data_IF_384645280892
#
_entry.id   IF_384645280892
#
_cell.length_a   1.000
_cell.length_b   1.000
_cell.length_c   1.000
_cell.angle_alpha   90.00
_cell.angle_beta   90.00
_cell.angle_gamma   90.00
#
_symmetry.space_group_name_H-M   'P 1'
#
loop_
_entity.id
_entity.type
_entity.pdbx_description
1 polymer ?
#
# COMPACT_ATOMS: atom_id res chain seq x y z
N UNK A 1 14.93 27.16 5.54
CA UNK A 1 15.22 26.06 4.62
C UNK A 1 14.11 25.18 4.85
N UNK A 2 13.08 25.20 4.48
CA UNK A 2 11.99 23.97 4.25
C UNK A 2 12.17 23.30 4.65
N UNK A 3 12.09 22.24 5.47
CA UNK A 3 12.31 20.97 5.87
C UNK A 3 11.23 20.19 4.78
N UNK A 4 12.16 19.12 3.80
CA UNK A 4 11.45 18.07 3.12
C UNK A 4 10.07 17.85 3.05
N UNK A 5 9.16 18.25 2.55
CA UNK A 5 7.69 17.94 2.98
C UNK A 5 7.86 16.57 2.92
N UNK A 6 7.55 16.02 3.97
CA UNK A 6 7.39 14.73 4.15
C UNK A 6 7.02 14.02 3.38
N UNK A 7 6.13 13.02 1.99
CA UNK A 7 5.36 12.86 1.82
C UNK A 7 3.94 12.32 1.99
N UNK A 8 3.22 12.29 1.38
CA UNK A 8 1.65 12.50 1.69
C UNK A 8 1.15 10.65 1.88
N UNK A 9 0.22 9.97 2.60
CA UNK A 9 0.56 8.71 2.39
C UNK A 9 -1.10 8.78 1.93
N UNK A 10 -1.02 7.59 1.14
CA UNK A 10 -1.93 7.75 0.29
C UNK A 10 -2.65 5.87 -0.02
N UNK A 11 -3.52 5.66 0.87
CA UNK A 11 -4.08 4.35 0.91
C UNK A 11 -5.13 4.03 -0.09
N UNK A 12 -4.46 2.92 -0.85
CA UNK A 12 -5.03 2.45 -1.86
C UNK A 12 -5.78 1.18 -1.72
N UNK A 13 -6.87 0.34 -2.67
CA UNK A 13 -6.70 -0.88 -2.35
C UNK A 13 -8.29 -1.51 -3.06
N UNK A 14 -8.29 -2.42 -3.28
CA UNK A 14 -9.91 -3.24 -3.32
C UNK A 14 -11.23 -2.52 -2.64
N UNK A 15 -12.17 -2.57 -3.09
CA UNK A 15 -13.97 -2.47 -2.26
C UNK A 15 -13.46 -3.65 -1.13
N UNK A 16 -13.56 -3.31 0.28
CA UNK A 16 -13.99 -4.09 1.28
C UNK A 16 -12.21 -4.28 1.78
N UNK A 17 -11.08 -3.93 1.23
CA UNK A 17 -9.59 -3.78 1.67
C UNK A 17 -9.24 -2.63 3.55
N UNK A 18 -10.63 -1.72 3.69
CA UNK A 18 -9.84 -1.35 4.75
C UNK A 18 -9.77 0.08 4.99
N UNK A 19 -9.42 0.50 3.68
CA UNK A 19 -8.49 1.82 3.89
C UNK A 19 -8.86 2.75 4.44
N UNK A 20 -10.22 3.38 4.90
CA UNK A 20 -10.62 3.64 5.60
C UNK A 20 -9.67 3.70 7.31
N UNK A 21 -10.38 2.45 7.36
CA UNK A 21 -9.50 2.13 8.62
C UNK A 21 -7.75 2.49 8.74
N UNK A 22 -7.33 2.28 7.66
CA UNK A 22 -5.64 2.55 7.72
C UNK A 22 -5.43 3.71 7.78
N UNK A 23 -5.89 4.51 6.77
CA UNK A 23 -5.93 5.62 6.74
C UNK A 23 -5.60 6.52 8.10
N UNK A 24 -6.94 6.00 8.96
CA UNK A 24 -6.91 6.27 10.47
C UNK A 24 -6.16 5.73 11.29
N UNK A 25 -5.54 4.64 10.79
CA UNK A 25 -3.87 4.37 11.65
C UNK A 25 -2.93 4.94 11.91
N UNK A 26 -2.60 5.43 10.02
CA UNK A 26 -1.01 6.09 9.51
C UNK A 26 -1.73 8.04 10.47
N UNK A 27 -2.83 8.17 9.99
CA UNK A 27 -3.09 9.71 10.61
C UNK A 27 -2.45 9.43 12.13
N UNK A 28 -3.37 8.55 12.72
CA UNK A 28 -2.71 8.56 14.16
C UNK A 28 -1.44 8.66 14.21
N UNK A 29 -0.46 7.48 13.98
CA UNK A 29 0.75 7.50 13.99
C UNK A 29 2.00 8.80 12.97
N UNK A 30 1.22 9.49 12.54
CA UNK A 30 1.51 10.55 12.07
C UNK A 30 0.99 11.93 12.86
N UNK A 31 0.30 11.95 13.76
CA UNK A 31 -0.52 12.85 13.99
C UNK A 31 -0.70 14.08 13.77
N UNK A 32 -1.96 13.41 12.97
CA UNK A 32 -3.14 13.93 11.67
C UNK A 32 -4.21 13.74 11.76
N UNK A 33 -5.00 14.33 10.61
CA UNK A 33 -5.86 13.58 10.48
C UNK A 33 -5.84 13.06 8.88
N UNK A 34 -7.25 12.11 8.91
CA UNK A 34 -6.92 11.12 7.84
C UNK A 34 -8.43 11.79 6.70
N UNK A 35 -8.53 11.89 5.38
CA UNK A 35 -9.23 12.27 4.36
C UNK A 35 -9.64 10.70 3.81
N UNK A 36 -11.01 10.47 3.96
CA UNK A 36 -11.95 9.29 3.05
C UNK A 36 -12.12 9.96 1.93
N UNK A 37 -12.02 9.74 0.96
CA UNK A 37 -12.23 10.49 -0.08
C UNK A 37 -13.77 10.05 -0.80
N UNK A 38 -14.52 8.90 -0.59
CA UNK A 38 -15.45 8.64 -0.81
C UNK A 38 -16.59 9.60 0.32
N UNK A 39 -16.32 9.30 1.60
CA UNK A 39 -17.08 10.33 2.30
C UNK A 39 -17.03 12.20 1.96
N UNK A 40 -15.94 12.12 1.78
CA UNK A 40 -16.03 13.63 1.26
C UNK A 40 -16.89 14.25 0.03
N UNK A 41 -16.60 13.25 -0.88
CA UNK A 41 -17.83 13.40 -1.95
C UNK A 41 -19.08 13.53 -2.15
N UNK A 42 -19.11 12.31 -1.13
CA UNK A 42 -20.99 12.17 -0.23
C UNK A 42 -21.45 13.69 -0.02
N UNK A 43 -20.20 13.86 0.77
CA UNK A 43 -20.20 15.36 1.52
C UNK A 43 -21.17 16.33 0.88
N UNK A 44 -19.91 16.95 -0.53
CA UNK A 44 -19.70 17.71 -1.49
C UNK A 44 -21.28 17.33 -2.11
N UNK A 45 -21.92 16.46 -2.30
CA UNK A 45 -22.89 15.97 -3.54
C UNK A 45 -24.11 15.77 -2.46
N UNK A 46 -24.22 15.93 -1.33
CA UNK A 46 -24.82 15.76 -0.29
C UNK A 46 -26.13 14.96 -0.98
N UNK A 47 -25.84 13.41 -1.34
CA UNK A 47 -26.29 11.95 -1.47
C UNK A 47 -24.89 11.08 -1.46
N UNK A 48 -25.14 9.67 -1.17
CA UNK A 48 -24.61 9.08 -1.25
C UNK A 48 -24.31 8.82 -2.49
N UNK A 49 -23.16 7.80 -2.64
CA UNK A 49 -22.45 7.14 -3.48
C UNK A 49 -23.48 5.98 -4.42
N UNK A 50 -24.17 5.51 -3.39
CA UNK A 50 -25.47 4.14 -4.08
C UNK A 50 -26.41 5.32 -5.38
N UNK A 51 -26.90 6.18 -4.20
CA UNK A 51 -28.06 7.05 -5.26
C UNK A 51 -27.33 8.19 -6.26
N UNK A 52 -25.95 8.58 -6.47
CA UNK A 52 -25.32 8.74 -7.29
C UNK A 52 -25.04 8.01 -8.47
N UNK A 53 -24.41 6.72 -8.51
CA UNK A 53 -24.97 5.68 -9.09
C UNK A 53 -26.17 5.35 -9.64
N UNK A 54 -27.69 5.29 -8.59
CA UNK A 54 -28.12 5.32 -9.64
C UNK A 54 -29.07 6.21 -10.41
N UNK A 55 -28.67 7.52 -9.61
CA UNK A 55 -29.82 8.89 -10.63
C UNK A 55 -28.88 9.67 -11.44
N UNK A 56 -27.62 9.49 -11.65
CA UNK A 56 -26.76 10.34 -12.25
C UNK A 56 -25.51 9.47 -13.04
N UNK A 57 -25.35 7.94 -12.40
CA UNK A 57 -24.54 7.10 -12.79
C UNK A 57 -23.35 7.28 -12.36
N UNK A 58 -22.57 6.10 -12.93
CA UNK A 58 -21.00 5.74 -12.76
C UNK A 58 -19.99 6.87 -13.33
N UNK A 59 -20.13 7.49 -14.82
CA UNK A 59 -19.43 8.61 -14.99
C UNK A 59 -19.69 9.65 -14.43
N UNK A 60 -20.62 10.15 -13.46
CA UNK A 60 -20.90 11.40 -12.88
C UNK A 60 -19.82 11.46 -11.70
N UNK A 61 -19.96 10.25 -11.11
CA UNK A 61 -19.15 9.64 -9.85
C UNK A 61 -17.82 10.00 -9.96
N UNK A 62 -17.44 9.35 -11.22
CA UNK A 62 -15.61 8.84 -11.67
C UNK A 62 -15.57 10.45 -11.85
N UNK A 63 -16.35 10.92 -12.16
CA UNK A 63 -15.69 12.82 -12.72
C UNK A 63 -15.21 13.36 -11.20
N UNK A 64 -16.53 13.39 -10.21
CA UNK A 64 -16.18 13.90 -9.28
C UNK A 64 -15.25 13.24 -8.68
N UNK A 65 -14.89 12.00 -8.43
CA UNK A 65 -14.11 11.20 -7.69
C UNK A 65 -12.57 11.64 -7.85
N UNK A 66 -12.08 11.83 -9.33
CA UNK A 66 -11.28 12.06 -10.17
C UNK A 66 -10.78 13.95 -9.03
N UNK A 67 -11.81 14.75 -9.51
CA UNK A 67 -11.25 16.09 -9.68
C UNK A 67 -11.31 16.37 -7.92
N UNK A 68 -12.36 15.47 -6.94
CA UNK A 68 -12.20 15.68 -5.35
C UNK A 68 -10.49 15.17 -5.10
N UNK A 69 -10.42 14.29 -5.56
CA UNK A 69 -9.20 13.51 -5.47
C UNK A 69 -7.31 14.26 -6.00
N UNK A 70 -7.53 15.04 -7.05
CA UNK A 70 -6.38 15.93 -7.73
C UNK A 70 -6.59 17.52 -6.38
N UNK A 71 -7.73 17.68 -6.40
CA UNK A 71 -7.68 19.24 -5.39
C UNK A 71 -7.17 18.44 -3.98
N UNK A 72 -7.41 17.44 -3.40
CA UNK A 72 -6.85 17.34 -2.05
C UNK A 72 -5.21 16.98 -2.73
N UNK A 73 -4.62 16.37 -3.03
CA UNK A 73 -3.66 16.07 -3.88
C UNK A 73 -2.30 17.52 -3.81
N UNK A 74 -3.31 18.55 -4.71
CA UNK A 74 -2.89 19.50 -4.87
C UNK A 74 -2.55 20.47 -3.09
N UNK A 75 -2.81 19.68 -2.05
CA UNK A 75 -2.92 20.97 -1.17
C UNK A 75 -2.17 20.07 0.32
N UNK A 76 -1.04 20.38 0.23
CA UNK A 76 -0.10 20.03 1.42
C UNK A 76 -0.54 19.74 2.52
N UNK A 77 -1.44 20.29 2.97
CA UNK A 77 -2.06 20.01 4.37
C UNK A 77 -2.80 18.62 4.70
N UNK A 78 -3.12 17.97 3.30
CA UNK A 78 -3.95 16.83 3.76
C UNK A 78 -2.70 15.59 4.01
N UNK A 79 -1.98 15.21 4.92
CA UNK A 79 -1.83 14.64 5.13
C UNK A 79 -1.17 13.13 4.51
N UNK A 80 -2.90 12.45 5.09
CA UNK A 80 -3.32 11.02 4.99
C UNK A 80 -4.38 10.68 3.64
N UNK A 81 -4.66 10.03 2.77
CA UNK A 81 -6.17 10.03 2.39
C UNK A 81 -6.40 8.61 1.94
N UNK A 82 -7.79 8.19 2.40
CA UNK A 82 -8.02 7.13 1.67
C UNK A 82 -8.85 7.16 -0.01
N UNK A 83 -8.47 6.88 -0.68
CA UNK A 83 -8.97 6.48 -1.85
C UNK A 83 -10.10 5.49 -2.05
N UNK A 84 -10.85 6.35 -2.92
CA UNK A 84 -12.24 4.71 -3.36
C UNK A 84 -11.31 3.97 -4.38
N UNK A 85 -12.03 2.77 -4.11
CA UNK A 85 -10.87 1.26 -4.58
C UNK A 85 -11.23 1.44 -6.36
N UNK A 86 -11.86 2.47 -6.84
CA UNK A 86 -12.03 2.77 -8.72
C UNK A 86 -11.45 3.85 -8.89
N UNK A 87 -10.45 4.72 -8.07
CA UNK A 87 -10.04 5.80 -8.28
C UNK A 87 -8.50 5.76 -9.53
N UNK A 88 -8.26 4.25 -8.66
CA UNK A 88 -6.95 4.38 -9.71
C UNK A 88 -7.14 4.11 -11.04
N UNK A 89 -8.58 3.87 -11.36
CA UNK A 89 -9.16 3.97 -13.01
C UNK A 89 -8.36 5.12 -13.72
N UNK A 90 -8.83 6.30 -13.41
CA UNK A 90 -8.04 7.41 -14.07
C UNK A 90 -6.12 7.35 -14.11
N UNK A 91 -6.24 7.86 -14.72
CA UNK A 91 -4.79 7.96 -15.37
C UNK A 91 -3.86 9.65 -14.87
N UNK A 92 -4.98 10.25 -14.45
CA UNK A 92 -4.16 11.62 -13.86
C UNK A 92 -3.88 11.20 -12.22
N UNK A 93 -5.05 10.64 -11.61
CA UNK A 93 -4.81 10.49 -10.74
C UNK A 93 -3.64 9.05 -9.97
N UNK A 94 -3.45 8.17 -11.40
CA UNK A 94 -2.01 7.56 -10.91
C UNK A 94 -0.83 8.35 -11.23
N UNK A 95 -0.85 9.41 -12.26
CA UNK A 95 0.52 10.10 -12.47
C UNK A 95 0.56 10.90 -11.41
N UNK A 96 -0.15 11.47 -10.24
CA UNK A 96 -0.05 12.83 -9.62
C UNK A 96 0.07 12.28 -8.32
N UNK A 97 -0.34 9.98 -8.07
CA UNK A 97 0.60 9.47 -6.73
C UNK A 97 1.82 9.10 -6.91
N UNK A 98 2.62 9.84 -7.93
CA UNK A 98 4.05 8.97 -8.17
C UNK A 98 4.95 9.51 -7.17
N UNK A 99 4.67 10.83 -6.41
CA UNK A 99 5.33 11.46 -5.43
C UNK A 99 4.82 11.31 -3.66
N UNK A 100 3.66 10.59 -3.96
CA UNK A 100 3.51 10.68 -2.52
C UNK A 100 3.30 8.74 -2.01
N UNK A 101 3.49 8.71 -0.86
CA UNK A 101 3.57 7.46 -0.13
C UNK A 101 2.63 6.54 -0.43
N UNK A 102 2.35 5.81 -1.25
CA UNK A 102 1.05 5.02 -1.58
C UNK A 102 1.15 3.52 -0.75
N UNK A 103 0.27 3.04 0.05
CA UNK A 103 0.05 1.80 1.15
C UNK A 103 -0.93 0.95 0.21
N UNK A 104 -1.06 0.04 -0.22
CA UNK A 104 -1.83 -0.88 -0.82
C UNK A 104 -2.30 -1.80 0.17
N UNK A 105 -3.52 -2.17 0.54
CA UNK A 105 -4.30 -2.64 1.25
C UNK A 105 -4.42 -3.68 0.77
N UNK A 106 -3.67 -4.77 0.72
CA UNK A 106 -4.08 -6.33 0.08
C UNK A 106 -5.45 -7.02 0.98
N UNK A 107 -6.01 -7.34 -0.11
CA UNK A 107 -7.37 -8.10 0.41
C UNK A 107 -7.57 -9.10 -0.67
N UNK A 108 -7.66 -10.41 -0.35
CA UNK A 108 -8.06 -11.65 -1.22
C UNK A 108 -9.07 -11.57 -1.75
N UNK A 109 -9.59 -12.39 -2.92
CA UNK A 109 -10.77 -11.86 -3.37
C UNK A 109 -12.03 -12.31 -2.40
N UNK A 110 -11.80 -13.32 -1.81
CA UNK A 110 -13.15 -13.54 -0.94
C UNK A 110 -13.36 -12.80 0.20
N UNK A 111 -12.01 -12.43 0.71
CA UNK A 111 -12.43 -11.83 1.79
C UNK A 111 -13.25 -10.28 1.32
N UNK A 112 -12.75 -9.92 0.27
CA UNK A 112 -13.56 -8.67 -0.09
C UNK A 112 -14.58 -8.49 -0.43
N UNK A 113 -15.11 -9.85 -1.08
CA UNK A 113 -16.14 -10.04 -1.02
C UNK A 113 -17.40 -10.47 0.20
N UNK A 114 -16.87 -11.00 0.50
CA UNK A 114 -17.58 -11.35 2.19
C UNK A 114 -17.91 -9.69 2.48
N UNK A 115 -16.65 -8.97 2.64
CA UNK A 115 -17.05 -7.65 3.46
C UNK A 115 -18.15 -6.61 2.70
N UNK A 116 -18.04 -6.81 1.04
CA UNK A 116 -18.73 -5.79 0.12
C UNK A 116 -20.34 -6.65 0.44
N UNK A 117 -20.77 -7.70 0.76
CA UNK A 117 -21.84 -8.45 1.16
C UNK A 117 -22.77 -7.26 1.84
N UNK A 118 -23.78 -7.00 1.18
CA UNK A 118 -24.97 -6.08 2.28
C UNK A 118 -24.91 -4.34 2.42
N UNK A 119 -23.63 -4.19 2.03
CA UNK A 119 -22.93 -3.35 2.22
C UNK A 119 -23.98 -1.80 1.42
N UNK A 120 -24.96 -2.34 0.45
CA UNK A 120 -25.53 -0.46 -0.39
C UNK A 120 -24.06 -0.51 -1.80
N UNK A 121 -23.30 -1.03 -1.74
CA UNK A 121 -22.32 -0.81 -2.99
C UNK A 121 -22.86 -1.00 -4.19
N UNK A 122 -22.75 -0.44 -5.35
CA UNK A 122 -23.56 -0.53 -6.39
C UNK A 122 -22.22 -1.64 -7.35
N UNK A 123 -21.68 -1.69 -6.84
CA UNK A 123 -20.44 -2.52 -7.61
C UNK A 123 -20.27 -3.89 -7.34
N UNK A 124 -20.76 -4.21 -5.79
CA UNK A 124 -20.50 -5.44 -5.41
C UNK A 124 -21.83 -6.14 -5.51
N UNK A 125 -22.72 -6.09 -6.56
CA UNK A 125 -23.93 -6.99 -6.18
C UNK A 125 -24.15 -8.10 -7.32
N UNK A 126 -23.04 -8.26 -8.03
CA UNK A 126 -22.77 -9.21 -9.39
C UNK A 126 -21.45 -9.87 -8.97
N UNK A 127 -21.37 -11.11 -8.28
CA UNK A 127 -19.73 -11.89 -7.90
C UNK A 127 -19.01 -11.65 -9.30
N UNK A 128 -19.36 -12.11 -10.85
CA UNK A 128 -18.52 -12.11 -11.89
C UNK A 128 -17.93 -10.48 -12.30
N UNK A 129 -18.24 -9.90 -12.24
CA UNK A 129 -18.73 -8.66 -12.27
C UNK A 129 -17.53 -8.05 -11.32
N UNK A 130 -17.72 -8.23 -10.30
CA UNK A 130 -17.19 -8.05 -8.79
C UNK A 130 -15.24 -8.48 -9.13
N UNK A 131 -15.33 -9.87 -9.66
CA UNK A 131 -14.27 -10.88 -10.16
C UNK A 131 -13.24 -10.26 -11.22
N UNK A 132 -13.96 -9.95 -12.34
CA UNK A 132 -13.34 -9.53 -13.03
C UNK A 132 -12.63 -7.55 -13.14
N UNK A 133 -13.02 -7.34 -12.14
CA UNK A 133 -12.94 -5.48 -11.62
C UNK A 133 -11.74 -5.86 -10.62
N UNK A 134 -11.84 -7.00 -10.06
CA UNK A 134 -10.06 -7.30 -8.69
C UNK A 134 -8.92 -7.76 -9.67
N UNK A 135 -9.68 -8.85 -10.74
CA UNK A 135 -7.92 -8.96 -11.44
C UNK A 135 -7.77 -7.47 -12.39
N UNK A 136 -8.42 -6.62 -12.76
CA UNK A 136 -7.63 -5.87 -13.45
C UNK A 136 -7.82 -4.63 -13.06
N UNK A 137 -7.41 -4.74 -11.59
CA UNK A 137 -7.19 -3.62 -10.40
C UNK A 137 -5.95 -4.03 -9.94
N UNK A 138 -6.07 -5.21 -9.72
CA UNK A 138 -4.77 -5.79 -8.99
C UNK A 138 -3.82 -5.41 -9.42
N UNK A 139 -3.23 -5.63 -10.65
CA UNK A 139 -2.10 -5.23 -11.55
C UNK A 139 -1.74 -3.61 -11.08
N UNK A 140 -2.14 -2.86 -11.05
CA UNK A 140 -2.51 -1.47 -11.15
C UNK A 140 -2.03 -1.17 -9.64
N UNK A 141 -2.63 -1.88 -8.53
CA UNK A 141 -2.59 -1.42 -7.28
C UNK A 141 -0.92 -1.93 -7.39
N UNK A 142 -0.52 -3.37 -7.64
CA UNK A 142 1.35 -3.48 -7.56
C UNK A 142 2.23 -2.82 -8.28
N UNK A 143 1.60 -1.88 -9.16
CA UNK A 143 2.33 -1.16 -9.95
C UNK A 143 2.66 0.04 -9.20
N UNK A 144 1.62 0.87 -8.19
CA UNK A 144 1.66 2.02 -7.76
C UNK A 144 2.11 1.89 -6.24
N UNK A 145 1.83 0.73 -5.41
CA UNK A 145 2.57 0.91 -4.07
C UNK A 145 4.08 0.76 -3.63
N UNK A 146 3.97 1.29 -3.16
CA UNK A 146 5.37 1.47 -2.62
C UNK A 146 5.40 0.55 -0.94
N UNK A 147 4.16 0.33 -0.68
CA UNK A 147 3.97 -0.59 0.44
C UNK A 147 2.75 -1.44 0.49
N UNK A 148 3.18 -3.08 0.28
CA UNK A 148 2.29 -3.84 0.33
C UNK A 148 1.59 -3.85 1.41
N UNK A 149 0.45 -4.46 2.37
CA UNK A 149 -0.21 -4.70 3.90
C UNK A 149 -1.45 -5.20 3.82
N UNK A 150 -1.41 -6.72 4.37
CA UNK A 150 -2.52 -7.44 3.92
C UNK A 150 -3.51 -6.77 4.70
N UNK A 151 -4.94 -6.40 4.54
CA UNK A 151 -5.69 -6.06 5.03
C UNK A 151 -6.23 -6.05 6.38
N UNK A 152 -5.79 -7.35 6.45
CA UNK A 152 -6.31 -8.20 8.22
C UNK A 152 -5.19 -7.11 9.02
N UNK A 153 -4.13 -6.25 8.75
CA UNK A 153 -3.33 -6.09 9.66
C UNK A 153 -3.30 -4.67 9.49
N UNK A 154 -4.44 -3.73 9.54
CA UNK A 154 -4.46 -2.81 9.65
C UNK A 154 -3.74 -1.69 10.97
N UNK A 155 -3.38 -2.98 12.01
CA UNK A 155 -2.38 -2.98 13.41
C UNK A 155 -0.81 -2.64 12.90
N UNK A 156 -0.60 -3.08 11.75
CA UNK A 156 1.00 -2.96 10.92
C UNK A 156 1.04 -1.85 10.22
N UNK A 157 0.00 -0.92 10.02
CA UNK A 157 -0.02 0.59 9.15
C UNK A 157 0.96 1.36 9.86
N UNK A 158 1.45 1.75 11.35
CA UNK A 158 2.26 2.34 11.77
C UNK A 158 3.72 1.84 11.97
N UNK A 159 4.02 0.25 12.05
CA UNK A 159 5.14 -0.26 11.70
C UNK A 159 5.56 -0.39 10.45
N UNK A 160 4.72 -0.57 9.44
CA UNK A 160 5.06 -0.62 7.89
C UNK A 160 5.78 1.42 7.96
N UNK A 161 4.72 2.33 8.16
CA UNK A 161 5.69 3.44 8.04
C UNK A 161 6.90 3.87 8.89
N UNK A 162 7.14 2.98 9.89
CA UNK A 162 8.56 3.45 10.14
C UNK A 162 9.68 2.15 9.39
N UNK A 163 9.39 0.99 8.54
CA UNK A 163 10.15 0.53 7.89
C UNK A 163 10.25 1.14 6.65
N UNK A 164 9.34 1.99 6.01
CA UNK A 164 10.19 2.87 4.76
C UNK A 164 10.80 3.85 5.24
N UNK A 165 11.42 3.93 6.32
CA UNK A 165 11.78 5.40 6.81
C UNK A 165 13.28 5.07 6.51
N UNK A 166 13.82 6.21 5.42
CA UNK A 166 15.16 6.01 4.82
C UNK A 166 15.05 4.96 3.82
N UNK A 167 14.28 4.32 3.25
CA UNK A 167 14.25 4.06 2.19
C UNK A 167 15.02 4.08 0.89
N UNK A 168 15.31 3.57 -0.11
CA UNK A 168 16.12 4.21 -1.03
C UNK A 168 14.61 4.52 -1.79
N UNK A 169 15.14 5.62 -2.90
CA UNK A 169 13.99 5.89 -4.09
C UNK A 169 13.21 4.84 -5.13
N UNK A 170 11.98 4.61 -4.93
CA UNK A 170 11.70 2.96 -5.74
C UNK A 170 12.09 1.66 -5.34
N UNK A 171 12.29 1.58 -4.05
CA UNK A 171 12.44 0.39 -2.93
C UNK A 171 10.76 0.46 -2.71
N UNK A 172 10.26 -0.79 -2.58
CA UNK A 172 9.40 -1.21 -1.56
C UNK A 172 8.89 -2.17 -0.97
N UNK A 173 8.33 -2.37 0.21
CA UNK A 173 7.93 -2.92 1.75
C UNK A 173 6.99 -3.82 1.36
N UNK A 174 7.26 -5.11 1.49
CA UNK A 174 5.97 -6.34 1.46
C UNK A 174 5.42 -6.46 2.84
N UNK A 175 4.66 -6.06 3.81
CA UNK A 175 4.29 -6.32 4.89
C UNK A 175 4.25 -7.91 5.37
N UNK A 176 4.91 -9.24 5.21
CA UNK A 176 4.62 -10.28 5.55
C UNK A 176 4.28 -11.23 7.24
N UNK A 177 2.60 -11.22 7.23
CA UNK A 177 2.11 -11.47 8.20
C UNK A 177 2.65 -13.00 8.30
N UNK A 178 2.97 -13.59 9.46
CA UNK A 178 3.55 -15.36 9.57
C UNK A 178 3.06 -15.80 10.92
N UNK A 179 2.44 -17.33 11.08
CA UNK A 179 2.31 -17.43 12.20
C UNK A 179 3.67 -17.26 13.29
N UNK A 180 4.54 -16.98 12.94
CA UNK A 180 5.94 -17.01 14.03
C UNK A 180 5.75 -15.58 14.35
N UNK A 181 5.35 -14.52 13.61
CA UNK A 181 5.41 -13.15 13.36
C UNK A 181 5.58 -12.60 12.47
N UNK A 182 5.17 -10.90 12.62
CA UNK A 182 5.10 -10.20 11.12
C UNK A 182 6.90 -9.53 11.08
N UNK A 183 6.56 -9.01 9.69
CA UNK A 183 8.12 -8.59 9.36
C UNK A 183 8.10 -7.87 7.81
N UNK A 184 8.73 -6.99 8.02
CA UNK A 184 9.00 -6.26 6.83
C UNK A 184 9.95 -6.69 5.61
N UNK A 185 9.55 -7.41 4.50
CA UNK A 185 10.66 -7.72 3.51
C UNK A 185 10.85 -6.48 2.33
N UNK A 186 12.00 -6.11 2.12
CA UNK A 186 12.43 -5.06 1.60
C UNK A 186 13.07 -5.40 -0.29
N UNK A 187 12.18 -4.88 -1.08
CA UNK A 187 12.51 -4.89 -2.31
C UNK A 187 13.17 -3.65 -3.37
N UNK A 188 13.99 -3.69 -3.93
CA UNK A 188 14.38 -2.41 -4.70
C UNK A 188 16.07 -2.66 -4.79
N UNK A 189 16.69 -1.89 -6.04
CA UNK A 189 17.69 -1.51 -6.34
C UNK A 189 18.64 -1.24 -5.98
N UNK A 190 19.74 -1.83 -5.72
CA UNK A 190 21.18 -1.41 -4.75
C UNK A 190 21.26 -2.09 -3.61
N UNK A 191 19.87 -1.99 -2.71
CA UNK A 191 20.13 -2.10 -0.91
C UNK A 191 21.07 -2.90 -0.97
N UNK A 192 21.49 -4.19 -1.29
CA UNK A 192 22.95 -4.55 -0.66
C UNK A 192 23.87 -3.64 -0.67
N UNK A 193 24.43 -3.12 -2.14
CA UNK A 193 25.38 -2.16 -2.53
C UNK A 193 25.62 -1.07 -1.66
N UNK A 194 24.58 -0.60 -0.85
CA UNK A 194 24.05 0.62 -0.69
C UNK A 194 24.26 0.20 0.92
N UNK A 195 25.02 -1.57 1.27
CA UNK A 195 24.17 -1.55 2.88
C UNK A 195 23.36 -0.83 3.68
N UNK A 196 21.83 -1.30 3.05
CA UNK A 196 20.65 -0.96 3.71
C UNK A 196 20.76 -1.51 4.73
N UNK A 197 20.32 -1.19 5.99
CA UNK A 197 19.74 -1.54 6.90
C UNK A 197 18.82 -0.79 7.33
N UNK A 198 17.15 -0.99 7.88
CA UNK A 198 16.29 -0.69 8.75
C UNK A 198 16.82 -0.08 10.03
N UNK A 199 16.27 1.20 9.81
CA UNK A 199 16.88 1.86 11.23
C UNK A 199 16.36 1.48 12.34
N UNK A 200 15.11 1.32 12.34
CA UNK A 200 13.95 0.35 13.61
C UNK A 200 14.34 -0.33 13.78
N UNK A 201 15.13 -1.17 12.82
CA UNK A 201 16.00 -2.87 13.61
C UNK A 201 17.05 -3.04 14.07
N UNK A 202 16.44 -2.98 15.14
CA UNK A 202 18.12 -2.83 16.03
C UNK A 202 18.43 -4.98 15.96
N UNK A 203 19.66 -5.55 16.85
CA UNK A 203 20.06 -6.47 16.93
C UNK A 203 20.99 -7.09 16.06
N UNK A 204 21.68 -8.29 15.96
CA UNK A 204 22.48 -9.43 15.57
C UNK A 204 21.76 -9.18 13.86
N UNK A 205 22.90 -9.31 13.20
CA UNK A 205 22.37 -9.13 11.98
C UNK A 205 22.85 -10.93 11.66
N UNK A 206 22.42 -11.51 10.82
CA UNK A 206 22.44 -12.79 10.17
C UNK A 206 22.15 -13.15 8.88
N UNK A 207 23.12 -13.71 7.76
CA UNK A 207 23.14 -13.34 6.29
C UNK A 207 22.81 -15.23 6.16
N UNK A 208 21.39 -15.09 5.41
CA UNK A 208 21.73 -16.59 4.67
C UNK A 208 21.86 -15.93 3.04
N UNK A 209 22.91 -17.19 2.35
CA UNK A 209 22.98 -16.35 1.00
C UNK A 209 23.69 -18.42 0.32
N UNK A 210 23.97 -17.57 -0.53
CA UNK A 210 24.64 -18.41 -1.43
C UNK A 210 26.08 -18.29 -2.52
N UNK A 211 26.92 -19.24 -2.83
CA UNK A 211 28.32 -18.60 -2.94
C UNK A 211 28.43 -17.69 -4.37
N UNK A 212 27.59 -18.24 -5.05
CA UNK A 212 26.74 -16.77 -6.32
C UNK A 212 26.92 -15.36 -6.22
N UNK A 213 25.82 -15.08 -4.70
CA UNK A 213 25.66 -13.98 -4.22
C UNK A 213 26.54 -13.45 -3.60
N UNK A 214 27.23 -14.34 -2.36
CA UNK A 214 28.66 -14.24 -1.96
C UNK A 214 29.57 -13.22 -2.61
N UNK A 215 30.22 -13.76 -3.87
CA UNK A 215 31.15 -13.11 -4.77
C UNK A 215 30.63 -11.82 -5.01
N UNK A 216 29.64 -11.36 -5.42
CA UNK A 216 28.90 -9.83 -5.39
C UNK A 216 29.03 -9.26 -4.24
N UNK A 217 28.73 -9.65 -3.37
CA UNK A 217 28.12 -8.92 -2.37
C UNK A 217 29.16 -9.17 -1.17
N UNK A 218 30.41 -9.28 -0.97
CA UNK A 218 31.38 -10.34 0.02
C UNK A 218 31.03 -9.63 1.33
N UNK A 219 31.34 -7.73 1.40
CA UNK A 219 30.89 -7.25 2.49
C UNK A 219 29.30 -6.82 2.90
N UNK A 220 27.99 -7.08 1.79
CA UNK A 220 26.99 -6.67 2.35
C UNK A 220 26.30 -7.15 3.77
N UNK A 221 25.34 -6.10 4.08
CA UNK A 221 24.89 -5.84 5.32
C UNK A 221 25.84 -5.78 6.91
N UNK A 222 27.20 -5.96 6.82
CA UNK A 222 27.94 -5.56 7.88
C UNK A 222 27.63 -4.67 8.85
N UNK A 223 27.88 -5.12 10.03
CA UNK A 223 28.40 -6.20 10.56
C UNK A 223 27.84 -7.10 10.74
N UNK A 224 28.23 -8.21 10.38
CA UNK A 224 27.15 -9.99 10.50
C UNK A 224 27.99 -10.30 11.51
N UNK A 225 26.72 -11.03 12.31
CA UNK A 225 26.83 -11.83 13.75
C UNK A 225 27.29 -13.11 12.94
N UNK A 226 26.98 -13.77 12.00
CA UNK A 226 27.13 -15.01 11.34
C UNK A 226 26.46 -14.89 9.57
N UNK A 227 27.01 -15.93 8.91
CA UNK A 227 26.61 -16.41 7.66
C UNK A 227 26.39 -17.73 7.69
N UNK A 228 25.65 -17.98 6.58
CA UNK A 228 25.42 -19.36 6.27
C UNK A 228 24.99 -19.67 5.46
N UNK A 229 25.80 -20.54 4.68
CA UNK A 229 25.98 -20.80 3.22
C UNK A 229 25.36 -22.14 2.49
N UNK A 230 23.68 -21.45 1.93
CA UNK A 230 23.35 -22.85 1.22
C UNK A 230 23.88 -22.86 -0.20
N UNK A 231 23.21 -24.08 -0.60
CA UNK A 231 23.46 -24.41 -2.10
C UNK A 231 22.73 -23.49 -3.06
N UNK A 232 23.23 -22.93 -4.72
CA UNK A 232 22.37 -22.23 -5.25
C UNK A 232 21.51 -23.31 -5.80
N UNK A 233 20.08 -22.76 -6.00
CA UNK A 233 19.49 -23.11 -6.57
C UNK A 233 18.15 -23.76 -5.45
N UNK A 234 16.28 -23.53 -6.50
CA UNK A 234 15.49 -23.92 -5.82
C UNK A 234 15.36 -25.58 -4.43
N UNK A 235 16.06 -26.52 -5.41
CA UNK A 235 16.21 -27.55 -4.37
C UNK A 235 16.25 -27.44 -3.12
N UNK A 236 17.32 -26.51 -2.63
CA UNK A 236 17.82 -26.23 -1.51
C UNK A 236 16.83 -25.24 -0.59
N UNK A 237 15.56 -25.00 -1.13
CA UNK A 237 14.88 -24.19 -0.21
C UNK A 237 13.87 -25.13 0.20
N UNK A 238 14.05 -25.65 1.28
CA UNK A 238 13.09 -26.95 1.72
C UNK A 238 12.81 -25.95 3.20
N UNK A 239 11.53 -26.19 3.24
CA UNK A 239 10.84 -25.47 4.62
C UNK A 239 10.86 -26.56 5.55
#
# INVERSE_FOLDING_TARGET
MASPLTPRVVCIGFMGAGKSTAARSAAAALRTDAIDVDQLIEQRLGKSIERVFAEDGEGTFREAEERVTLELLERPQHRVLALGGGAIGSQAIRDALRDELVLWLDVDLGSAWERCQGSGRPLAQDRESFERRYKQREPIYAALADAIVPSQRSDAIAPVLEAMHGLPPGSKVLWAATASGDYPAYFGSALLSRNFWPPAIGGRRFMVTDGHVARHYPSALEPLAGRVMIMPGEQSKTV
#
